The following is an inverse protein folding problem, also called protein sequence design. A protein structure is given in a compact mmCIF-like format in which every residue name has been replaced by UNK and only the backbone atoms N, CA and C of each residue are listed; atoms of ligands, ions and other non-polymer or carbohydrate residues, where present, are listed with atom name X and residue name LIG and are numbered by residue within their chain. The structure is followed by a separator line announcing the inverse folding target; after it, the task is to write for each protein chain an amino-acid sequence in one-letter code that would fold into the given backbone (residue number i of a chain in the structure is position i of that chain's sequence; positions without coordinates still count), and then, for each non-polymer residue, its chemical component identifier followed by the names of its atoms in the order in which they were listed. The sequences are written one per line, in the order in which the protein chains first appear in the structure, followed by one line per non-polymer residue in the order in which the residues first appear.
data_IF_561665388902
#
_entry.id   IF_561665388902
#
_cell.length_a   1.000
_cell.length_b   1.000
_cell.length_c   1.000
_cell.angle_alpha   90.00
_cell.angle_beta   90.00
_cell.angle_gamma   90.00
#
_symmetry.space_group_name_H-M   'P 1'
#
loop_
_entity.id
_entity.type
_entity.pdbx_description
1 polymer ?
#
# COMPACT_ATOMS: atom_id res chain seq x y z
N UNK A 1 1.71 10.02 19.79
CA UNK A 1 2.79 8.85 20.11
C UNK A 1 2.39 7.36 20.01
N UNK A 2 1.99 6.49 19.48
CA UNK A 2 1.24 5.20 19.45
C UNK A 2 2.77 4.55 20.18
N UNK A 3 2.56 4.07 21.37
CA UNK A 3 3.74 3.37 22.43
C UNK A 3 4.57 2.02 21.63
N UNK A 4 3.52 1.39 20.27
CA UNK A 4 3.20 0.09 20.44
C UNK A 4 2.78 -0.18 19.21
N UNK A 5 2.76 0.43 17.81
CA UNK A 5 1.86 0.38 16.40
C UNK A 5 1.61 -0.59 16.47
N UNK A 6 2.39 -2.04 16.46
CA UNK A 6 2.80 -3.56 15.58
C UNK A 6 1.40 -4.25 16.58
N UNK A 7 0.70 -3.99 17.23
CA UNK A 7 -0.39 -4.36 18.36
C UNK A 7 -2.02 -4.17 17.20
N UNK A 8 -1.76 -2.91 16.52
CA UNK A 8 -2.92 -2.69 15.68
C UNK A 8 -2.90 -3.24 14.52
N UNK A 9 -1.78 -4.03 13.78
CA UNK A 9 -1.06 -4.95 12.70
C UNK A 9 -1.68 -6.24 13.13
N UNK A 10 -3.15 -7.31 12.04
CA UNK A 10 -3.09 -8.52 12.50
C UNK A 10 -2.10 -9.35 12.91
N UNK A 11 -2.26 -10.05 13.47
CA UNK A 11 -1.08 -11.51 13.89
C UNK A 11 -0.95 -11.97 12.82
N UNK A 12 -1.94 -12.15 11.44
CA UNK A 12 -1.28 -12.66 10.01
C UNK A 12 -1.78 -12.00 9.41
N UNK A 13 -1.07 -10.83 8.78
CA UNK A 13 -1.64 -9.92 7.71
C UNK A 13 -1.29 -10.74 6.06
N UNK A 14 -0.17 -11.31 5.98
CA UNK A 14 -0.56 -12.30 4.91
C UNK A 14 -1.52 -13.28 4.74
N UNK A 15 -1.73 -14.03 5.60
CA UNK A 15 -3.17 -15.02 5.69
C UNK A 15 -3.89 -14.33 5.38
N UNK A 16 -4.13 -13.47 6.08
CA UNK A 16 -5.73 -12.37 5.97
C UNK A 16 -5.51 -12.19 4.17
N UNK A 17 -4.76 -11.52 3.64
CA UNK A 17 -4.50 -11.11 2.32
C UNK A 17 -4.94 -12.16 0.98
N UNK A 18 -4.46 -13.48 1.73
CA UNK A 18 -4.25 -14.47 0.77
C UNK A 18 -5.66 -15.34 0.74
N UNK A 19 -6.29 -15.26 2.06
CA UNK A 19 -7.18 -16.46 2.27
C UNK A 19 -6.61 -17.27 3.17
N UNK A 20 -5.48 -17.66 3.65
CA UNK A 20 -5.05 -18.85 4.17
C UNK A 20 -5.42 -19.08 5.41
N UNK A 21 -5.40 -20.67 6.21
CA UNK A 21 -5.34 -20.08 7.67
C UNK A 21 -4.24 -19.70 8.04
N UNK A 22 -4.69 -18.99 9.57
CA UNK A 22 -3.28 -18.40 9.85
C UNK A 22 -2.41 -19.01 10.48
N UNK A 23 -0.98 -18.58 10.53
CA UNK A 23 0.07 -19.28 11.25
C UNK A 23 0.37 -20.32 10.91
N UNK A 24 -0.41 -20.82 9.46
CA UNK A 24 0.20 -22.03 8.40
C UNK A 24 1.64 -21.91 7.90
N UNK A 25 2.61 -22.99 8.49
CA UNK A 25 3.75 -22.98 7.51
C UNK A 25 3.67 -22.70 6.02
N UNK A 26 2.37 -23.82 5.96
CA UNK A 26 2.38 -23.94 4.42
C UNK A 26 0.44 -24.73 4.49
N UNK A 27 -0.24 -23.62 3.23
CA UNK A 27 -1.52 -23.71 3.39
C UNK A 27 -2.35 -23.35 1.74
N UNK A 28 -2.63 -24.24 1.50
CA UNK A 28 -3.83 -23.47 0.53
C UNK A 28 -4.43 -22.02 0.56
N UNK A 29 -3.50 -20.99 -0.68
CA UNK A 29 -4.33 -19.89 -0.51
C UNK A 29 -5.69 -20.08 -1.50
N UNK A 30 -6.35 -19.08 -1.32
CA UNK A 30 -8.15 -18.95 -2.05
C UNK A 30 -7.68 -17.70 -2.70
N UNK A 31 -7.43 -16.88 -3.21
CA UNK A 31 -6.47 -16.10 -3.10
C UNK A 31 -7.86 -14.74 -3.26
N UNK A 32 -8.34 -15.13 -1.92
CA UNK A 32 -9.74 -14.04 -1.79
C UNK A 32 -9.04 -13.72 -0.57
N UNK A 33 -9.31 -11.92 -0.32
CA UNK A 33 -8.93 -11.42 0.70
C UNK A 33 -9.79 -12.07 1.80
N UNK A 34 -9.49 -11.93 3.15
CA UNK A 34 -10.44 -12.08 4.01
C UNK A 34 -11.29 -10.94 4.77
N UNK A 35 -10.29 -10.40 4.97
CA UNK A 35 -10.26 -8.85 5.59
C UNK A 35 -10.93 -7.78 4.52
N UNK A 36 -12.00 -6.95 5.33
CA UNK A 36 -12.90 -6.19 4.31
C UNK A 36 -11.74 -5.15 3.39
N UNK A 37 -12.02 -4.92 2.48
CA UNK A 37 -11.13 -3.78 1.70
C UNK A 37 -10.89 -2.62 2.27
N UNK A 38 -11.82 -2.16 3.02
CA UNK A 38 -11.94 -0.77 4.09
C UNK A 38 -10.79 -1.28 5.39
N UNK A 39 -10.47 -2.39 5.85
CA UNK A 39 -9.88 -2.46 6.66
C UNK A 39 -8.49 -3.12 6.69
N UNK A 40 -8.06 -3.40 5.21
CA UNK A 40 -7.28 -4.12 4.63
C UNK A 40 -6.71 -3.93 3.22
N UNK A 41 -5.58 -2.94 3.04
CA UNK A 41 -4.74 -3.01 1.89
C UNK A 41 -3.43 -3.59 1.70
N UNK A 42 -3.70 -4.47 1.17
CA UNK A 42 -2.32 -5.82 0.50
C UNK A 42 -1.59 -4.71 -0.81
N UNK A 43 -0.39 -4.92 -0.11
CA UNK A 43 0.25 -3.97 -2.35
C UNK A 43 0.84 -4.89 -3.18
N UNK A 44 0.98 -6.61 -2.66
CA UNK A 44 1.94 -7.31 -2.84
C UNK A 44 3.02 -7.05 -3.70
N UNK A 45 3.96 -7.57 -4.79
CA UNK A 45 4.67 -6.88 -5.76
C UNK A 45 4.44 -5.42 -5.86
N UNK A 46 3.40 -4.67 -6.14
CA UNK A 46 3.12 -3.31 -6.52
C UNK A 46 3.68 -2.19 -5.80
N UNK A 47 3.90 -2.80 -4.41
CA UNK A 47 4.84 -2.19 -3.82
C UNK A 47 5.58 -1.24 -4.27
N UNK A 48 6.95 -1.39 -4.75
CA UNK A 48 8.21 -1.08 -5.12
C UNK A 48 7.93 0.11 -6.85
N UNK A 49 6.81 -0.46 -7.26
CA UNK A 49 6.52 0.37 -8.10
C UNK A 49 5.60 1.79 -7.79
N UNK A 50 4.67 1.01 -7.28
CA UNK A 50 4.01 2.24 -6.29
C UNK A 50 4.95 3.37 -5.51
N UNK A 51 6.09 2.99 -4.63
CA UNK A 51 7.37 3.63 -4.09
C UNK A 51 8.05 4.37 -5.45
N UNK A 52 8.19 4.08 -6.39
CA UNK A 52 8.74 4.69 -7.75
C UNK A 52 7.71 5.61 -7.79
N UNK A 53 6.26 5.52 -8.15
CA UNK A 53 5.31 6.25 -9.23
C UNK A 53 5.48 7.68 -8.20
N UNK A 54 5.44 7.02 -6.82
CA UNK A 54 5.45 8.84 -6.08
C UNK A 54 6.18 8.95 -5.37
N UNK A 55 7.48 8.33 -5.78
CA UNK A 55 8.82 9.56 -5.08
C UNK A 55 9.00 10.72 -5.97
N UNK A 56 9.96 11.33 -5.60
CA UNK A 56 10.71 12.35 -5.90
C UNK A 56 10.96 12.19 -7.48
N UNK A 57 10.34 12.39 -8.64
CA UNK A 57 10.85 12.14 -9.78
C UNK A 57 12.05 12.39 -10.31
N UNK A 58 12.65 11.61 -11.42
CA UNK A 58 13.77 11.50 -11.89
C UNK A 58 14.92 12.89 -11.76
N UNK A 59 14.75 14.02 -11.39
CA UNK A 59 14.75 15.61 -11.17
C UNK A 59 15.08 16.06 -10.28
N UNK A 60 14.97 15.15 -8.97
CA UNK A 60 14.99 15.80 -7.43
C UNK A 60 13.80 16.24 -7.26
N UNK A 61 12.74 16.27 -7.38
CA UNK A 61 11.72 16.98 -7.15
C UNK A 61 11.75 16.87 -5.21
N UNK A 62 10.00 17.46 -4.91
CA UNK A 62 9.81 16.86 -3.59
C UNK A 62 9.11 15.47 -3.91
N UNK A 63 9.01 14.39 -2.90
CA UNK A 63 8.11 13.01 -2.94
C UNK A 63 6.54 13.96 -2.71
N UNK A 64 5.82 13.05 -3.27
CA UNK A 64 4.21 13.55 -3.71
C UNK A 64 3.68 13.24 -2.36
N UNK A 65 3.06 13.63 -1.45
CA UNK A 65 2.80 13.32 -0.51
C UNK A 65 1.69 12.03 -0.19
N UNK A 66 1.11 11.52 -1.03
CA UNK A 66 0.76 9.78 -1.29
C UNK A 66 2.46 9.13 -1.56
N UNK A 67 3.31 9.57 -0.97
CA UNK A 67 4.18 8.79 -1.36
C UNK A 67 4.81 8.21 0.85
N UNK A 68 4.16 9.06 1.18
CA UNK A 68 3.75 8.62 2.54
C UNK A 68 3.14 6.85 2.76
N UNK A 69 2.15 6.86 2.12
CA UNK A 69 1.84 5.59 2.25
C UNK A 69 2.58 4.50 1.31
N UNK A 70 3.92 4.54 0.53
CA UNK A 70 4.72 3.55 0.29
C UNK A 70 6.26 3.68 0.87
N UNK A 71 6.38 4.67 1.78
CA UNK A 71 7.51 5.00 1.90
C UNK A 71 7.95 3.85 2.89
N UNK A 72 9.24 3.57 2.75
CA UNK A 72 9.73 2.27 3.75
C UNK A 72 10.99 1.40 3.13
N UNK A 73 11.70 0.94 3.75
CA UNK A 73 12.51 -0.49 3.12
C UNK A 73 12.60 -1.34 4.11
N UNK A 74 12.47 -2.66 3.64
CA UNK A 74 13.02 -4.05 4.52
C UNK A 74 14.64 -3.69 4.73
N UNK A 75 14.89 -4.43 5.88
CA UNK A 75 16.45 -3.90 6.24
C UNK A 75 16.60 -5.96 6.95
N UNK A 76 17.88 -6.13 6.10
CA UNK A 76 18.14 -7.67 5.75
C UNK A 76 18.83 -7.44 6.92
N UNK A 77 19.17 -8.83 7.65
CA UNK A 77 19.76 -9.17 8.36
C UNK A 77 20.08 -10.98 8.38
N UNK A 78 21.35 -10.88 8.22
CA UNK A 78 22.19 -12.54 7.85
C UNK A 78 21.34 -13.32 6.93
N UNK A 79 20.85 -14.35 7.99
CA UNK A 79 19.37 -15.11 6.81
C UNK A 79 18.01 -14.72 7.14
N UNK A 80 17.42 -13.48 7.11
CA UNK A 80 16.33 -13.05 7.82
C UNK A 80 16.31 -11.75 7.49
N UNK A 81 15.13 -10.67 7.73
CA UNK A 81 14.62 -9.63 7.32
C UNK A 81 14.25 -8.75 8.36
N UNK A 82 14.19 -7.25 8.57
CA UNK A 82 13.40 -6.89 9.45
C UNK A 82 12.60 -5.96 8.94
N UNK A 83 11.32 -6.14 9.35
CA UNK A 83 9.92 -5.45 8.53
C UNK A 83 10.44 -3.72 8.99
N UNK A 84 9.82 -2.92 7.90
CA UNK A 84 9.76 -1.66 8.34
C UNK A 84 7.59 -1.32 9.06
N UNK A 85 7.76 -0.92 9.82
CA UNK A 85 6.02 -0.13 10.32
C UNK A 85 6.04 1.37 10.18
N UNK A 86 5.42 1.57 10.29
CA UNK A 86 4.87 3.11 10.16
C UNK A 86 3.40 3.34 10.35
N UNK A 87 3.49 4.40 11.08
CA UNK A 87 1.97 5.10 11.28
C UNK A 87 1.40 6.53 10.24
N UNK A 88 0.46 5.90 9.90
CA UNK A 88 -0.34 7.57 9.44
C UNK A 88 -1.51 7.81 10.04
N UNK A 89 -0.94 9.29 11.08
CA UNK A 89 -2.01 9.74 11.30
C UNK A 89 -3.61 9.86 10.95
N UNK A 90 -4.69 9.97 11.69
CA UNK A 90 -5.66 10.40 10.74
C UNK A 90 -5.97 11.81 10.04
N UNK A 91 -5.16 12.86 10.82
CA UNK A 91 -4.99 13.97 9.76
C UNK A 91 -3.88 14.12 9.09
N UNK A 92 -3.00 13.43 9.15
CA UNK A 92 -2.41 13.47 7.68
C UNK A 92 -3.19 12.40 6.11
N UNK A 93 -4.12 11.90 6.73
CA UNK A 93 -4.77 10.81 5.71
C UNK A 93 -5.53 11.87 4.20
N UNK A 94 -6.01 12.80 4.61
CA UNK A 94 -6.63 14.04 3.73
C UNK A 94 -5.91 14.30 2.42
N UNK A 95 -4.42 15.04 3.07
CA UNK A 95 -3.64 15.19 2.04
C UNK A 95 -3.00 14.02 0.89
N UNK A 96 -2.94 13.20 1.56
CA UNK A 96 -2.68 11.71 1.24
C UNK A 96 -3.66 11.30 -0.14
N UNK A 97 -4.98 11.18 0.23
CA UNK A 97 -5.89 10.99 -0.52
C UNK A 97 -6.40 12.00 -1.52
N UNK A 98 -5.89 13.15 -1.21
CA UNK A 98 -6.17 14.32 -2.40
C UNK A 98 -4.84 13.92 -3.29
N UNK A 99 -3.88 13.25 -3.36
CA UNK A 99 -3.13 13.13 -4.11
C UNK A 99 -3.02 12.29 -4.88
N UNK A 100 -3.64 10.78 -4.08
CA UNK A 100 -4.07 9.92 -4.76
C UNK A 100 -4.92 9.78 -5.57
N UNK A 101 -6.03 10.58 -5.43
CA UNK A 101 -6.93 11.24 -6.47
C UNK A 101 -6.84 11.53 -7.53
N UNK A 102 -5.62 12.41 -7.82
CA UNK A 102 -5.08 13.69 -8.67
C UNK A 102 -4.46 12.17 -9.62
N UNK A 103 -3.26 11.35 -8.75
CA UNK A 103 -2.19 10.70 -9.72
C UNK A 103 -3.24 9.33 -10.25
N UNK A 104 -4.44 8.76 -9.60
CA UNK A 104 -5.22 7.98 -10.13
C UNK A 104 -5.68 8.47 -11.52
N UNK A 105 -6.23 9.09 -10.93
CA UNK A 105 -6.79 9.96 -12.48
C UNK A 105 -5.80 10.26 -13.65
N UNK A 106 -4.31 10.48 -13.59
CA UNK A 106 -3.68 11.18 -13.93
C UNK A 106 -3.39 9.74 -15.13
N UNK A 107 -2.56 8.20 -14.12
CA UNK A 107 -2.39 7.87 -15.02
C UNK A 107 -3.89 6.82 -15.68
N UNK A 108 -4.88 6.91 -15.25
CA UNK A 108 -5.87 5.97 -16.13
C UNK A 108 -5.82 7.17 -17.58
N UNK A 109 -5.73 8.45 -17.04
CA UNK A 109 -5.59 9.30 -18.83
C UNK A 109 -4.41 8.54 -19.40
N UNK A 110 -3.48 8.93 -19.36
CA UNK A 110 -2.49 8.19 -19.50
C UNK A 110 -2.15 6.93 -20.49
N UNK A 111 -2.97 6.06 -19.66
CA UNK A 111 -3.48 4.46 -19.96
C UNK A 111 -4.51 4.95 -21.08
N UNK A 112 -5.24 5.56 -21.11
CA UNK A 112 -6.23 5.64 -22.41
C UNK A 112 -5.81 6.25 -23.44
N UNK A 113 -4.75 7.02 -23.57
CA UNK A 113 -4.31 7.64 -24.61
C UNK A 113 -3.15 6.52 -25.04
N UNK A 114 -2.07 5.88 -24.15
CA UNK A 114 -1.29 5.31 -24.56
C UNK A 114 -1.54 3.66 -24.11
N UNK A 115 -1.60 2.64 -24.76
CA UNK A 115 -2.32 1.84 -24.37
C UNK A 115 -1.18 0.33 -24.45
N UNK A 116 -0.50 0.43 -25.06
CA UNK A 116 1.45 -0.38 -25.46
C UNK A 116 1.62 -0.26 -24.14
N UNK A 117 1.20 -0.43 -22.70
CA UNK A 117 1.55 -0.73 -21.26
C UNK A 117 2.08 -1.99 -21.42
N UNK A 118 3.65 -2.23 -20.10
CA UNK A 118 3.96 -3.39 -19.69
C UNK A 118 2.76 -3.76 -18.89
N UNK A 119 2.64 -5.44 -18.61
CA UNK A 119 1.78 -6.08 -17.43
C UNK A 119 1.82 -5.44 -16.64
N UNK A 120 3.23 -5.14 -16.13
CA UNK A 120 3.75 -4.51 -14.83
C UNK A 120 3.37 -3.39 -14.92
N UNK A 121 3.23 -2.18 -15.98
CA UNK A 121 2.76 -0.98 -15.53
C UNK A 121 0.85 -0.84 -15.00
N UNK A 122 0.61 -1.79 -15.49
CA UNK A 122 -0.71 -2.12 -15.75
C UNK A 122 -1.11 -2.97 -14.37
N UNK A 123 -0.09 -3.53 -13.59
CA UNK A 123 -0.83 -4.31 -12.37
C UNK A 123 -0.03 -3.06 -11.68
N UNK A 124 0.27 -2.52 -11.48
CA UNK A 124 0.98 -0.89 -10.44
C UNK A 124 -0.14 -0.42 -10.68
N UNK A 125 -1.16 -0.10 -11.65
CA UNK A 125 -1.90 1.04 -11.99
C UNK A 125 -3.76 0.53 -11.10
N UNK A 126 -3.48 -0.94 -11.35
CA UNK A 126 -4.39 -1.37 -10.33
C UNK A 126 -4.70 -1.20 -9.04
N UNK A 127 -3.16 -1.54 -8.45
CA UNK A 127 -3.04 -1.36 -6.95
C UNK A 127 -3.10 0.23 -6.44
N UNK A 128 -2.64 0.85 -7.56
CA UNK A 128 -2.80 2.58 -7.35
C UNK A 128 -4.32 3.08 -6.97
N UNK A 129 -5.23 2.13 -7.81
CA UNK A 129 -6.96 2.47 -7.78
C UNK A 129 -7.34 1.65 -6.46
N UNK A 130 -6.97 0.91 -5.81
CA UNK A 130 -7.25 -0.11 -4.95
C UNK A 130 -6.43 0.63 -3.47
N UNK A 131 -5.50 1.40 -3.89
CA UNK A 131 -4.78 2.18 -2.77
C UNK A 131 -5.71 3.47 -2.76
N UNK A 132 -6.13 4.06 -3.68
CA UNK A 132 -6.79 5.26 -3.49
C UNK A 132 -8.19 4.80 -3.13
N UNK A 133 -8.78 4.25 -3.32
CA UNK A 133 -10.72 3.69 -2.63
C UNK A 133 -10.12 3.41 -1.31
N UNK A 134 -9.09 2.83 -1.05
CA UNK A 134 -8.85 2.36 0.75
C UNK A 134 -8.34 3.53 1.03
N UNK A 135 -7.67 5.13 0.57
CA UNK A 135 -7.57 5.54 1.41
C UNK A 135 -9.00 6.83 1.47
N UNK A 136 -9.86 6.55 0.42
CA UNK A 136 -11.20 7.14 0.40
C UNK A 136 -11.83 6.64 2.16
N UNK A 137 -11.72 5.29 2.18
CA UNK A 137 -12.44 5.16 3.00
C UNK A 137 -12.11 5.36 4.68
N UNK A 138 -10.82 5.12 4.50
CA UNK A 138 -10.06 5.86 6.03
C UNK A 138 -10.43 7.48 5.73
N UNK A 139 -10.67 8.27 5.66
CA UNK A 139 -10.86 9.45 5.03
C UNK A 139 -12.52 9.71 5.69
N UNK A 140 -13.04 8.94 5.33
CA UNK A 140 -14.63 8.65 5.33
C UNK A 140 -15.13 8.50 6.73
N UNK A 141 -14.18 7.49 7.64
CA UNK A 141 -14.46 7.03 8.77
C UNK A 141 -13.43 8.06 9.72
N UNK A 142 -12.62 8.96 9.45
CA UNK A 142 -11.83 9.48 10.13
C UNK A 142 -10.86 8.33 10.76
N UNK A 143 -9.88 7.56 10.42
CA UNK A 143 -8.95 6.44 10.12
C UNK A 143 -7.92 7.33 9.86
N UNK A 144 -6.94 6.45 11.17
CA UNK A 144 -5.38 6.02 10.53
C UNK A 144 -5.43 4.97 9.99
N UNK A 145 -4.14 4.90 9.73
CA UNK A 145 -3.23 3.73 9.48
C UNK A 145 -1.92 2.87 10.13
N UNK A 146 -2.01 1.87 10.08
CA UNK A 146 -0.21 0.92 10.73
C UNK A 146 0.15 0.53 9.42
N UNK A 147 1.07 0.63 9.47
CA UNK A 147 1.36 -0.22 7.64
C UNK A 147 2.92 -0.85 7.85
N UNK A 148 2.68 -2.19 7.46
CA UNK A 148 4.51 -3.17 7.39
C UNK A 148 4.77 -3.22 6.46
N UNK A 149 5.76 -3.31 6.12
CA UNK A 149 6.77 -3.80 4.96
C UNK A 149 7.33 -5.13 5.60
N UNK A 150 7.57 -6.04 4.85
CA UNK A 150 8.15 -7.36 4.66
C UNK A 150 7.56 -8.36 4.30
#
# INVERSE_FOLDING_TARGET
MFAEPRRYLSSDPLADAWGTEPHVSMGTATFEQRSSERDLLYLDKAWGGLQRLTSAGVEGGTARPSHRLFAGQVTMRGYGWESWVSVIAPDEVPAIQEDLVDLDEAVRLEHAVMPEQSEDDRYVAEYLHRARLFMDHLEEDGRGLVYLIG
#
